data_IF_130805919232
#
_entry.id   IF_130805919232
#
_cell.length_a   1.000
_cell.length_b   1.000
_cell.length_c   1.000
_cell.angle_alpha   90.00
_cell.angle_beta   90.00
_cell.angle_gamma   90.00
#
_symmetry.space_group_name_H-M   'P 1'
#
loop_
_entity.id
_entity.type
_entity.pdbx_description
1 polymer ?
#
# COMPACT_ATOMS: atom_id res chain seq x y z
N UNK A 1 -0.91 11.83 17.18
CA UNK A 1 -0.16 12.44 16.12
C UNK A 1 1.31 12.35 15.94
N UNK A 2 1.10 11.87 14.69
CA UNK A 2 2.93 11.83 14.02
C UNK A 2 2.96 12.47 12.78
N UNK A 3 3.76 13.64 12.48
CA UNK A 3 4.08 14.39 11.23
C UNK A 3 2.44 14.78 10.69
N UNK A 4 1.52 15.37 11.39
CA UNK A 4 0.33 15.58 10.52
C UNK A 4 -0.30 14.62 10.41
N UNK A 5 -0.28 13.50 10.72
CA UNK A 5 -0.80 12.21 10.05
C UNK A 5 -1.33 11.38 11.34
N UNK A 6 -2.46 11.37 11.81
CA UNK A 6 -3.94 10.76 12.90
C UNK A 6 -4.31 9.05 12.29
N UNK A 7 -3.30 8.39 13.03
CA UNK A 7 -3.40 6.66 13.20
C UNK A 7 -4.63 6.31 13.89
N UNK A 8 -5.09 5.17 14.27
CA UNK A 8 -6.48 5.07 14.81
C UNK A 8 -6.17 4.21 16.31
N UNK A 9 -4.22 3.30 15.85
CA UNK A 9 -3.56 2.73 16.97
C UNK A 9 -2.27 2.91 16.98
N UNK A 10 -1.53 2.58 17.73
CA UNK A 10 0.19 2.29 17.80
C UNK A 10 0.43 1.15 16.10
N UNK A 11 -0.71 0.35 16.45
CA UNK A 11 -0.36 -0.68 15.48
C UNK A 11 -0.18 -0.34 13.85
N UNK A 12 -1.16 0.68 13.50
CA UNK A 12 -1.37 1.71 12.85
C UNK A 12 -0.27 2.41 12.16
N UNK A 13 0.08 2.88 13.30
CA UNK A 13 1.48 3.65 13.10
C UNK A 13 3.09 2.83 12.72
N UNK A 14 2.88 1.55 13.34
CA UNK A 14 4.19 0.91 13.11
C UNK A 14 3.96 0.23 11.82
N UNK A 15 3.04 -0.02 11.00
CA UNK A 15 2.43 -0.75 9.96
C UNK A 15 3.12 0.42 8.96
N UNK A 16 2.77 1.63 9.06
CA UNK A 16 3.20 2.83 8.54
C UNK A 16 4.23 3.20 8.22
N UNK A 17 5.31 2.43 9.24
CA UNK A 17 6.89 3.05 9.07
C UNK A 17 7.13 1.38 8.64
N UNK A 18 6.62 0.25 8.61
CA UNK A 18 7.14 -0.47 8.14
C UNK A 18 7.24 -0.93 6.38
N UNK A 19 6.94 0.12 5.87
CA UNK A 19 7.00 0.59 4.22
C UNK A 19 8.31 1.09 4.23
N UNK A 20 9.24 2.09 5.53
CA UNK A 20 10.07 2.82 5.24
C UNK A 20 10.92 1.62 5.32
N UNK A 21 11.63 0.85 4.50
CA UNK A 21 12.15 0.20 4.30
C UNK A 21 12.79 -1.09 3.53
N UNK A 22 11.73 -1.09 2.34
CA UNK A 22 11.27 -2.21 1.34
C UNK A 22 11.50 -1.38 -0.24
N UNK A 23 12.10 -2.52 -0.75
CA UNK A 23 11.92 -2.05 -2.37
C UNK A 23 10.77 -2.39 -3.35
N UNK A 24 10.64 -1.12 -3.56
CA UNK A 24 9.21 -1.09 -4.66
C UNK A 24 9.25 -2.22 -6.05
N UNK A 25 8.06 -2.56 -5.80
CA UNK A 25 7.91 -4.08 -7.07
C UNK A 25 7.24 -2.93 -8.15
N UNK A 26 6.35 -3.05 -7.64
CA UNK A 26 5.28 -2.23 -8.61
C UNK A 26 4.71 -1.24 -8.10
N UNK A 27 4.08 0.25 -9.07
CA UNK A 27 3.52 0.57 -8.86
C UNK A 27 2.50 1.18 -10.19
N UNK A 28 0.84 1.77 -9.66
CA UNK A 28 0.26 2.05 -10.04
C UNK A 28 -0.57 3.65 -10.03
N UNK A 29 -1.14 4.37 -10.67
CA UNK A 29 -1.31 5.64 -11.30
C UNK A 29 -2.63 5.94 -11.64
N UNK A 30 -3.73 6.18 -10.83
CA UNK A 30 -4.96 6.63 -11.39
C UNK A 30 -5.68 8.04 -11.12
N UNK A 31 -6.40 8.88 -11.56
CA UNK A 31 -6.76 10.13 -11.22
C UNK A 31 -7.83 10.26 -12.05
N UNK A 32 -8.69 11.41 -11.39
CA UNK A 32 -10.15 10.95 -11.70
C UNK A 32 -10.65 11.35 -13.13
N UNK A 33 -9.72 11.77 -14.13
CA UNK A 33 -10.11 12.74 -15.32
C UNK A 33 -9.89 11.33 -16.34
N UNK A 34 -8.59 10.63 -16.08
CA UNK A 34 -7.96 10.18 -16.43
C UNK A 34 -8.54 8.45 -16.69
N UNK A 35 -9.03 8.08 -15.26
CA UNK A 35 -9.02 6.78 -15.21
C UNK A 35 -10.25 6.54 -13.95
N UNK A 36 -10.99 7.43 -13.93
CA UNK A 36 -12.33 7.13 -12.62
C UNK A 36 -12.72 6.04 -12.45
N UNK A 37 -12.70 5.14 -13.11
CA UNK A 37 -13.18 3.19 -13.02
C UNK A 37 -11.94 3.04 -12.06
N UNK A 38 -10.71 3.56 -12.08
CA UNK A 38 -9.71 2.52 -11.38
C UNK A 38 -9.77 3.70 -10.10
N UNK A 39 -9.09 4.83 -10.18
CA UNK A 39 -9.87 6.02 -8.94
C UNK A 39 -10.93 4.93 -8.43
N UNK A 40 -11.94 4.97 -8.64
CA UNK A 40 -13.16 4.73 -7.80
C UNK A 40 -13.32 2.93 -7.14
N UNK A 41 -11.70 2.30 -7.87
CA UNK A 41 -11.50 1.37 -7.28
C UNK A 41 -10.43 1.01 -5.89
N UNK A 42 -9.91 1.96 -5.82
CA UNK A 42 -8.33 2.69 -5.20
C UNK A 42 -9.45 3.07 -4.18
N UNK A 43 -9.94 4.46 -3.95
CA UNK A 43 -10.68 4.95 -3.00
C UNK A 43 -11.64 3.80 -2.31
N UNK A 44 -12.24 3.07 -2.83
CA UNK A 44 -13.13 2.51 -2.39
C UNK A 44 -11.87 1.16 -1.10
N UNK A 45 -11.21 0.78 -2.01
CA UNK A 45 -10.31 -0.26 -1.71
C UNK A 45 -9.35 0.76 -0.41
N UNK A 46 -9.05 1.48 -0.34
CA UNK A 46 -8.39 2.48 0.66
C UNK A 46 -9.48 2.83 2.04
N UNK A 47 -10.75 2.45 1.80
CA UNK A 47 -11.99 2.83 2.76
C UNK A 47 -12.84 1.95 3.32
N UNK A 48 -12.40 0.63 2.64
CA UNK A 48 -13.27 -0.67 3.19
C UNK A 48 -13.05 -1.10 4.72
N UNK A 49 -13.42 -1.48 5.69
CA UNK A 49 -13.51 -2.15 6.46
C UNK A 49 -12.94 -3.23 6.94
N UNK A 50 -11.67 -3.59 6.96
CA UNK A 50 -11.14 -5.04 7.79
C UNK A 50 -12.15 -5.63 7.94
N UNK A 51 -12.17 -7.22 7.47
CA UNK A 51 -10.50 -7.68 6.47
C UNK A 51 -10.92 -7.55 4.87
N UNK A 52 -9.73 -7.43 4.53
CA UNK A 52 -9.68 -6.85 3.01
C UNK A 52 -9.25 -8.45 2.36
N UNK A 53 -9.56 -9.32 1.40
CA UNK A 53 -8.58 -10.52 0.95
C UNK A 53 -8.36 -11.59 2.13
N UNK A 54 -9.15 -11.79 2.92
CA UNK A 54 -8.72 -12.47 4.20
C UNK A 54 -7.18 -12.34 4.83
N UNK A 55 -6.90 -10.74 4.54
CA UNK A 55 -5.43 -10.47 5.24
C UNK A 55 -6.13 -10.00 6.32
N UNK A 56 -5.57 -10.54 7.75
CA UNK A 56 -5.84 -10.06 9.01
C UNK A 56 -5.12 -8.65 9.19
N UNK A 57 -3.95 -8.42 8.69
CA UNK A 57 -3.04 -7.39 8.99
C UNK A 57 -3.56 -6.11 8.06
N UNK A 58 -4.19 -5.37 8.33
CA UNK A 58 -4.49 -4.26 7.83
C UNK A 58 -4.25 -2.97 8.83
N UNK A 59 -3.83 -1.57 8.09
CA UNK A 59 -3.50 -0.34 8.93
C UNK A 59 -4.65 0.62 8.03
N UNK A 60 -5.33 1.15 8.16
CA UNK A 60 -6.06 2.58 7.59
C UNK A 60 -5.64 3.64 8.36
N UNK A 61 -5.14 5.07 7.78
CA UNK A 61 -4.65 5.76 8.29
C UNK A 61 -5.56 7.13 7.52
N UNK A 62 -5.93 8.23 8.23
CA UNK A 62 -6.42 9.39 7.98
C UNK A 62 -5.80 10.99 7.74
N UNK A 63 -5.12 11.39 6.76
CA UNK A 63 -4.58 12.33 7.32
C UNK A 63 -5.58 14.26 7.39
N UNK A 64 -5.25 14.57 7.94
CA UNK A 64 -6.90 15.85 8.33
C UNK A 64 -6.73 16.69 7.31
N UNK A 65 -5.78 16.20 6.25
CA UNK A 65 -6.21 17.51 5.04
C UNK A 65 -7.06 16.50 4.24
N UNK A 66 -7.10 15.03 4.44
CA UNK A 66 -8.36 14.30 3.06
C UNK A 66 -7.63 13.48 2.92
N UNK A 67 -6.32 13.46 2.62
CA UNK A 67 -5.45 12.23 2.27
C UNK A 67 -6.05 10.93 2.86
N UNK A 68 -6.48 9.45 2.24
CA UNK A 68 -6.40 8.71 3.25
C UNK A 68 -5.28 7.66 2.47
N UNK A 69 -5.35 7.05 3.33
CA UNK A 69 -4.07 5.83 3.49
C UNK A 69 -4.28 4.65 3.96
N UNK A 70 -4.18 3.21 3.06
CA UNK A 70 -4.00 1.97 3.62
C UNK A 70 -3.12 1.16 3.23
N UNK A 71 -2.80 0.10 4.31
CA UNK A 71 -1.65 -0.66 4.24
C UNK A 71 -2.20 -2.01 4.25
N UNK A 72 -1.70 -2.73 3.56
CA UNK A 72 -2.39 -4.37 3.48
C UNK A 72 -1.33 -5.33 3.68
N UNK A 73 -1.03 -6.14 4.46
CA UNK A 73 0.25 -7.08 4.50
C UNK A 73 -0.18 -8.25 3.96
N UNK A 74 0.15 -8.52 2.94
CA UNK A 74 -0.08 -9.96 1.95
C UNK A 74 0.68 -10.96 2.48
N UNK A 75 2.26 -10.58 2.81
CA UNK A 75 2.94 -11.64 3.77
C UNK A 75 4.23 -11.00 4.44
N UNK A 76 4.46 -11.85 5.54
CA UNK A 76 5.85 -11.39 6.64
C UNK A 76 5.05 -11.04 7.83
N UNK A 77 3.88 -11.19 8.44
CA UNK A 77 3.55 -10.82 9.64
C UNK A 77 2.96 -12.21 10.10
N UNK A 78 3.31 -13.47 9.74
CA UNK A 78 3.26 -14.64 10.85
C UNK A 78 4.82 -14.73 11.06
N UNK A 79 5.54 -15.77 12.26
CA UNK A 79 6.31 -16.08 12.24
C UNK A 79 7.15 -16.97 11.92
N UNK A 80 8.57 -17.23 11.03
CA UNK A 80 9.01 -17.77 10.40
C UNK A 80 9.13 -17.15 8.87
N UNK A 81 8.35 -16.31 8.70
CA UNK A 81 8.22 -15.45 7.31
C UNK A 81 9.44 -14.66 7.21
N UNK A 82 10.53 -14.95 6.08
CA UNK A 82 11.69 -14.47 5.90
C UNK A 82 11.73 -12.91 5.49
N UNK A 83 10.55 -12.74 4.46
CA UNK A 83 10.27 -11.36 3.70
C UNK A 83 9.13 -10.98 3.88
N UNK A 84 9.04 -9.61 3.97
CA UNK A 84 7.56 -8.77 4.18
C UNK A 84 6.75 -8.19 2.33
N UNK A 85 5.93 -8.54 2.13
CA UNK A 85 5.27 -8.19 1.20
C UNK A 85 3.92 -7.47 1.21
N UNK A 86 3.34 -6.20 1.18
CA UNK A 86 2.74 -5.39 1.53
C UNK A 86 2.22 -4.33 -0.12
N UNK A 87 0.87 -4.30 0.12
CA UNK A 87 0.53 -3.14 -0.60
C UNK A 87 0.02 -1.81 -0.04
N UNK A 88 0.87 -0.73 -0.15
CA UNK A 88 0.54 0.57 0.25
C UNK A 88 -0.58 1.23 -1.36
N UNK A 89 -1.66 1.69 -0.42
CA UNK A 89 -2.58 3.21 -1.54
C UNK A 89 -2.71 3.64 -0.77
N UNK A 90 -2.59 5.03 -1.20
CA UNK A 90 -2.63 6.69 -0.79
C UNK A 90 -3.84 7.31 -1.79
N UNK A 91 -4.86 7.43 -1.43
CA UNK A 91 -5.95 8.63 -2.08
C UNK A 91 -5.73 9.87 -1.79
N UNK A 92 -5.31 10.67 -2.56
CA UNK A 92 -5.05 12.18 -2.56
C UNK A 92 -6.52 13.26 -3.02
N UNK A 93 -6.71 13.97 -1.81
CA UNK A 93 -7.88 15.06 -2.44
C UNK A 93 -7.43 15.65 -2.94
N UNK A 94 -8.45 16.81 -4.22
CA UNK A 94 -7.99 17.28 -5.15
C UNK A 94 -7.40 18.59 -4.77
N UNK A 95 -6.65 19.08 -5.46
CA UNK A 95 -5.82 20.49 -5.01
C UNK A 95 -4.93 21.29 -5.95
N UNK A 96 -5.02 22.88 -5.94
CA UNK A 96 -4.83 23.55 -6.95
C UNK A 96 -4.41 23.38 -8.19
N UNK A 97 -4.93 23.24 -9.14
CA UNK A 97 -4.28 22.46 -10.58
C UNK A 97 -3.60 20.98 -10.57
N UNK A 98 -4.16 20.34 -9.54
CA UNK A 98 -4.49 18.46 -9.74
C UNK A 98 -5.80 18.07 -9.15
N UNK A 99 -6.09 16.98 -9.87
CA UNK A 99 -7.52 16.48 -9.76
C UNK A 99 -7.13 15.04 -8.43
N UNK A 100 -8.19 14.68 -7.97
CA UNK A 100 -8.30 13.36 -7.36
C UNK A 100 -7.18 12.52 -8.09
N UNK A 101 -6.40 12.11 -6.93
CA UNK A 101 -5.51 11.24 -7.44
C UNK A 101 -4.86 9.78 -6.81
N UNK A 102 -5.05 8.99 -6.99
CA UNK A 102 -4.91 7.29 -6.18
C UNK A 102 -3.86 6.37 -6.80
N UNK A 103 -2.83 5.82 -5.54
CA UNK A 103 -1.87 5.20 -6.39
C UNK A 103 -1.84 4.28 -5.51
N UNK A 104 -1.24 2.62 -5.62
CA UNK A 104 -1.12 2.08 -5.04
C UNK A 104 0.40 1.33 -5.45
N UNK A 105 1.09 0.88 -4.50
CA UNK A 105 2.47 0.75 -4.39
C UNK A 105 2.22 -0.77 -3.69
N UNK A 106 3.23 -1.69 -4.56
CA UNK A 106 3.66 -3.32 -4.29
C UNK A 106 4.56 -3.00 -3.47
N UNK A 107 5.11 -2.72 -2.01
CA UNK A 107 6.41 -2.97 -1.66
C UNK A 107 7.12 -4.36 -0.92
N UNK A 108 8.30 -4.91 -0.65
CA UNK A 108 9.21 -6.07 -0.66
C UNK A 108 10.51 -5.52 0.27
N UNK A 109 10.54 -6.71 1.03
CA UNK A 109 11.84 -6.68 1.67
C UNK A 109 12.70 -8.09 1.29
N UNK A 110 11.77 -8.43 0.46
CA UNK A 110 12.34 -9.69 -0.13
C UNK A 110 13.79 -9.24 -1.46
N UNK A 111 15.31 -9.87 -0.88
CA UNK A 111 16.21 -9.19 -1.66
C UNK A 111 16.31 -9.39 -3.24
N UNK A 112 16.14 -8.58 -3.97
CA UNK A 112 16.55 -8.47 -5.21
C UNK A 112 17.40 -9.80 -6.04
N UNK A 113 16.90 -10.51 -6.67
CA UNK A 113 17.59 -11.37 -7.09
C UNK A 113 18.53 -10.57 -8.63
N UNK A 114 20.14 -10.62 -8.54
CA UNK A 114 20.75 -10.43 -9.60
C UNK A 114 20.58 -10.99 -10.63
N UNK A 115 20.93 -9.74 -12.04
CA UNK A 115 20.84 -10.25 -13.13
C UNK A 115 19.17 -10.06 -14.12
N UNK A 116 18.28 -10.11 -12.73
CA UNK A 116 16.89 -10.05 -13.17
C UNK A 116 16.10 -8.02 -13.36
N UNK A 117 15.30 -8.00 -13.93
CA UNK A 117 14.97 -7.08 -14.42
C UNK A 117 12.94 -6.76 -13.94
N UNK A 118 12.93 -5.60 -13.19
CA UNK A 118 11.73 -5.44 -12.97
C UNK A 118 10.83 -6.17 -11.53
N UNK A 119 9.40 -6.66 -11.97
CA UNK A 119 8.92 -7.57 -10.90
C UNK A 119 9.99 -9.01 -10.92
N UNK A 120 10.29 -9.43 -11.62
CA UNK A 120 11.05 -10.81 -11.92
C UNK A 120 12.08 -10.45 -10.72
N UNK A 121 12.82 -9.57 -10.48
CA UNK A 121 13.62 -9.52 -9.03
C UNK A 121 13.00 -10.06 -7.63
N UNK A 122 11.68 -10.18 -8.41
CA UNK A 122 11.13 -10.22 -6.53
C UNK A 122 10.11 -11.48 -6.54
N UNK A 123 10.84 -13.02 -6.99
CA UNK A 123 10.37 -14.26 -7.19
C UNK A 123 9.33 -14.36 -6.05
N UNK A 124 9.40 -14.68 -4.65
CA UNK A 124 8.97 -14.83 -4.07
C UNK A 124 7.28 -13.55 -3.51
N UNK A 125 7.56 -12.49 -3.54
CA UNK A 125 6.87 -11.66 -3.85
C UNK A 125 5.59 -11.40 -4.68
N UNK A 126 6.42 -11.71 -6.05
CA UNK A 126 5.06 -12.05 -7.00
C UNK A 126 4.21 -13.14 -6.60
N UNK A 127 4.98 -14.82 -6.54
CA UNK A 127 3.93 -16.06 -6.09
C UNK A 127 3.22 -15.35 -4.57
N UNK A 128 3.44 -14.67 -4.12
CA UNK A 128 2.21 -14.17 -2.91
C UNK A 128 1.22 -13.06 -3.76
N UNK A 129 1.44 -12.61 -4.59
CA UNK A 129 0.24 -11.76 -5.40
C UNK A 129 -0.64 -12.52 -6.20
N UNK A 130 -0.16 -13.58 -6.54
CA UNK A 130 -0.62 -14.75 -7.52
C UNK A 130 -2.06 -15.56 -6.50
N UNK A 131 -1.52 -15.61 -5.43
CA UNK A 131 -2.54 -16.99 -4.33
C UNK A 131 -3.84 -16.09 -4.11
#
# INVERSE_FOLDING_TARGET
RFAGTVYASVRDSVLQKMRSGGSEVAVQHADQHSNARRYDLLESLATQPPPVWNCHTISTSCATNGTSRRIIVLHGDQQGHQFQAHLYIICRPPSIGRPREAEVYLYTTEPPVAGTMGTARFPQTVRVVWR
#
